data_IF_666363332114
#
_entry.id   IF_666363332114
#
_cell.length_a   1.000
_cell.length_b   1.000
_cell.length_c   1.000
_cell.angle_alpha   90.00
_cell.angle_beta   90.00
_cell.angle_gamma   90.00
#
_symmetry.space_group_name_H-M   'P 1'
#
loop_
_entity.id
_entity.type
_entity.pdbx_description
1 polymer ?
#
# COMPACT_ATOMS: atom_id res chain seq x y z
N UNK A 1 10.21 27.29 1.53
CA UNK A 1 10.32 25.89 2.59
C UNK A 1 8.70 25.66 3.01
N UNK A 2 8.94 26.41 3.80
CA UNK A 2 7.60 26.73 5.06
C UNK A 2 6.11 27.36 4.08
N UNK A 3 6.11 27.68 2.98
CA UNK A 3 5.15 27.71 2.10
C UNK A 3 4.98 26.50 1.50
N UNK A 4 5.65 25.58 1.30
CA UNK A 4 5.22 24.15 0.38
C UNK A 4 4.90 23.54 1.89
N UNK A 5 5.14 23.59 2.79
CA UNK A 5 4.61 22.61 3.64
C UNK A 5 3.76 23.39 4.09
N UNK A 6 2.92 24.57 4.23
CA UNK A 6 1.55 24.90 4.41
C UNK A 6 0.80 24.52 3.35
N UNK A 7 1.21 24.52 1.81
CA UNK A 7 0.45 23.43 1.18
C UNK A 7 0.48 22.70 1.13
N UNK A 8 1.44 21.72 1.51
CA UNK A 8 1.36 20.10 1.47
C UNK A 8 0.79 19.70 2.32
N UNK A 9 0.23 20.56 3.98
CA UNK A 9 -0.84 20.24 4.62
C UNK A 9 -2.27 20.91 4.64
N UNK A 10 -2.02 22.25 4.23
CA UNK A 10 -3.52 22.72 4.34
C UNK A 10 -3.94 22.40 3.06
N UNK A 11 -3.76 21.88 1.96
CA UNK A 11 -4.18 22.01 0.15
C UNK A 11 -4.41 20.91 0.37
N UNK A 12 -5.93 20.58 -0.47
CA UNK A 12 -6.34 19.20 -0.34
C UNK A 12 -6.14 18.30 -1.45
N UNK A 13 -6.05 18.76 -2.77
CA UNK A 13 -5.58 18.02 -3.53
C UNK A 13 -3.60 17.18 -3.14
N UNK A 14 -3.15 18.13 -2.37
CA UNK A 14 -1.83 18.10 -1.62
C UNK A 14 -1.94 16.31 -0.57
N UNK A 15 -3.04 16.86 0.30
CA UNK A 15 -3.33 16.01 1.23
C UNK A 15 -3.93 14.45 0.69
N UNK A 16 -4.79 14.55 -0.71
CA UNK A 16 -5.13 13.44 -1.72
C UNK A 16 -4.26 12.61 -1.71
N UNK A 17 -3.05 13.14 -2.54
CA UNK A 17 -1.90 12.65 -3.16
C UNK A 17 -0.78 12.09 -2.26
N UNK A 18 -0.98 12.80 -0.70
CA UNK A 18 0.17 12.51 0.34
C UNK A 18 -0.41 11.86 1.57
N UNK A 19 -0.58 10.80 1.37
CA UNK A 19 -0.77 10.06 2.70
C UNK A 19 -0.01 10.80 4.02
N UNK A 20 -1.21 11.46 5.12
CA UNK A 20 -0.72 10.99 5.93
C UNK A 20 -0.12 9.86 7.12
N UNK A 21 1.15 10.09 6.93
CA UNK A 21 1.43 8.39 7.78
C UNK A 21 1.99 8.82 9.09
N UNK A 22 2.73 8.20 10.09
CA UNK A 22 2.76 8.24 11.37
C UNK A 22 4.21 9.04 11.72
N UNK A 23 4.84 8.73 10.86
CA UNK A 23 6.24 9.02 10.54
C UNK A 23 6.46 10.60 10.34
N UNK A 24 5.38 10.80 9.42
CA UNK A 24 4.97 11.95 8.27
C UNK A 24 4.75 13.34 9.53
N UNK A 25 3.79 12.88 9.92
CA UNK A 25 3.24 13.57 11.35
C UNK A 25 3.97 13.79 11.99
N UNK A 26 4.57 12.82 13.11
CA UNK A 26 5.76 12.79 13.88
C UNK A 26 6.91 14.17 13.48
N UNK A 27 7.08 13.94 12.04
CA UNK A 27 7.85 14.78 11.60
C UNK A 27 7.34 16.24 11.22
N UNK A 28 6.17 16.56 10.92
CA UNK A 28 5.38 17.75 11.40
C UNK A 28 5.45 18.47 12.65
N UNK A 29 4.96 17.16 13.42
CA UNK A 29 4.85 17.74 14.93
C UNK A 29 6.24 18.53 15.75
N UNK A 30 7.56 17.81 15.19
CA UNK A 30 8.86 18.90 15.39
C UNK A 30 8.82 20.57 14.74
N UNK A 31 8.30 20.50 13.51
CA UNK A 31 7.97 21.84 13.15
C UNK A 31 7.50 22.69 14.18
N UNK A 32 6.47 22.57 14.84
CA UNK A 32 5.60 23.92 16.11
C UNK A 32 7.09 24.04 16.75
N UNK A 33 8.18 24.11 17.36
CA UNK A 33 8.88 24.78 18.33
C UNK A 33 9.91 25.56 17.13
N UNK A 34 9.80 25.06 16.08
CA UNK A 34 9.96 26.62 15.20
C UNK A 34 8.92 27.76 14.51
N UNK A 35 7.65 27.66 14.98
CA UNK A 35 6.59 28.43 15.04
C UNK A 35 6.61 29.41 15.84
N UNK A 36 7.91 30.45 16.23
CA UNK A 36 7.60 31.22 17.06
C UNK A 36 6.85 32.62 16.61
N UNK A 37 6.64 33.79 17.39
CA UNK A 37 5.74 35.05 18.02
C UNK A 37 6.47 35.60 16.34
N UNK A 38 7.75 35.75 16.76
CA UNK A 38 8.49 36.57 15.31
C UNK A 38 7.73 35.92 14.07
N UNK A 39 7.99 34.88 13.46
CA UNK A 39 7.35 34.28 12.56
C UNK A 39 6.52 34.20 12.02
N UNK A 40 5.03 34.32 12.84
CA UNK A 40 4.01 34.59 12.95
C UNK A 40 3.76 36.38 12.50
N UNK A 41 4.73 37.02 12.91
CA UNK A 41 4.62 38.11 12.68
C UNK A 41 5.13 38.97 11.88
N UNK A 42 6.13 38.05 10.90
CA UNK A 42 6.78 37.99 9.45
C UNK A 42 5.74 37.60 8.08
N UNK A 43 5.09 36.09 8.68
CA UNK A 43 4.40 35.24 7.74
C UNK A 43 3.26 35.12 8.48
N UNK A 44 2.13 35.85 8.66
CA UNK A 44 0.77 35.67 9.06
C UNK A 44 0.26 34.23 9.03
N UNK A 45 0.25 33.77 7.52
CA UNK A 45 -0.31 32.00 7.12
C UNK A 45 0.59 31.28 7.97
N UNK A 46 1.44 31.42 8.57
CA UNK A 46 2.15 30.62 9.19
C UNK A 46 1.32 30.32 10.21
N UNK A 47 0.50 30.92 11.04
CA UNK A 47 0.03 30.99 12.40
C UNK A 47 -1.33 29.89 11.98
N UNK A 48 -1.85 30.08 10.89
CA UNK A 48 -2.82 28.72 10.36
C UNK A 48 -2.31 27.73 10.21
N UNK A 49 -1.28 27.58 10.13
CA UNK A 49 -0.04 26.07 9.73
C UNK A 49 -0.04 25.88 11.41
N UNK A 50 0.38 26.56 12.07
CA UNK A 50 1.04 26.08 13.15
C UNK A 50 -0.32 25.82 14.25
N UNK A 51 -1.64 26.34 13.89
CA UNK A 51 -2.92 25.74 14.41
C UNK A 51 -3.48 24.78 14.08
N UNK A 52 -3.13 24.30 13.24
CA UNK A 52 -3.38 22.99 12.01
C UNK A 52 -2.71 21.63 12.71
N UNK A 53 -1.32 22.11 12.88
CA UNK A 53 -0.09 21.05 13.68
C UNK A 53 -0.77 21.12 15.22
N UNK A 54 -0.97 21.99 15.36
CA UNK A 54 -1.68 21.68 17.59
C UNK A 54 -3.05 20.84 17.22
N UNK A 55 -3.92 20.80 16.08
CA UNK A 55 -4.87 20.44 16.19
C UNK A 55 -4.59 18.68 16.06
N UNK A 56 -3.54 18.93 14.66
CA UNK A 56 -2.92 17.37 14.02
C UNK A 56 -2.10 17.12 15.38
N UNK A 57 -1.65 17.30 16.02
CA UNK A 57 -1.26 16.95 17.71
C UNK A 57 -2.17 15.92 18.75
N UNK A 58 -3.41 16.48 18.58
CA UNK A 58 -4.47 16.15 19.44
C UNK A 58 -5.16 14.74 18.85
N UNK A 59 -5.54 15.56 17.38
CA UNK A 59 -6.33 14.24 16.38
C UNK A 59 -5.69 12.64 16.78
N UNK A 60 -4.26 12.93 16.46
CA UNK A 60 -3.43 11.32 16.49
C UNK A 60 -2.91 10.46 17.57
N UNK A 61 -3.95 11.33 18.71
CA UNK A 61 -4.06 10.32 19.84
C UNK A 61 -5.12 9.25 19.93
N UNK A 62 -6.10 9.16 18.52
CA UNK A 62 -7.11 8.61 19.28
C UNK A 62 -6.32 6.94 18.02
N UNK A 63 -6.67 5.93 18.86
CA UNK A 63 -6.27 4.65 18.63
C UNK A 63 -6.77 4.12 17.27
N UNK A 64 -7.80 4.40 16.61
CA UNK A 64 -8.58 4.12 15.58
C UNK A 64 -7.68 3.27 13.93
N UNK A 65 -6.62 3.50 14.05
CA UNK A 65 -5.62 3.04 13.10
C UNK A 65 -6.24 1.26 13.38
N UNK A 66 -6.57 0.63 14.10
CA UNK A 66 -7.00 -0.63 14.95
C UNK A 66 -8.02 -1.59 13.96
N UNK A 67 -8.21 -1.13 12.57
CA UNK A 67 -9.27 -1.40 11.56
C UNK A 67 -8.92 -1.54 10.45
N UNK A 68 -7.25 -1.73 10.18
CA UNK A 68 -7.09 -2.18 8.78
C UNK A 68 -6.14 -3.49 9.16
N UNK A 69 -6.78 -4.54 8.58
CA UNK A 69 -6.97 -6.03 8.44
C UNK A 69 -5.23 -5.85 8.08
N UNK A 70 -3.79 -6.14 8.48
CA UNK A 70 -2.75 -5.79 7.82
C UNK A 70 -2.87 -6.28 6.64
N UNK A 71 -2.56 -5.43 4.81
CA UNK A 71 -2.09 -5.61 3.34
C UNK A 71 -1.82 -7.14 3.49
N UNK A 72 -1.98 -8.42 3.58
CA UNK A 72 -1.54 -9.61 2.77
C UNK A 72 -0.93 -9.03 2.12
N UNK A 73 0.58 -9.21 2.67
CA UNK A 73 1.80 -8.92 1.73
C UNK A 73 2.08 -10.10 1.36
N UNK A 74 2.03 -10.39 -0.20
CA UNK A 74 2.20 -11.31 -1.03
C UNK A 74 3.22 -11.32 -1.77
N UNK A 75 4.44 -11.67 -1.86
CA UNK A 75 5.86 -11.74 -2.07
C UNK A 75 6.22 -12.57 -3.48
N UNK A 76 6.55 -12.53 -4.21
CA UNK A 76 6.62 -13.02 -5.53
C UNK A 76 8.78 -13.92 -4.83
N UNK A 77 8.40 -14.81 -4.06
CA UNK A 77 9.77 -15.78 -4.21
C UNK A 77 10.15 -16.15 -5.07
N UNK A 78 11.10 -16.39 -5.91
CA UNK A 78 11.66 -17.41 -6.91
C UNK A 78 12.32 -18.69 -6.67
N UNK A 79 12.54 -18.50 -5.36
CA UNK A 79 12.74 -19.98 -4.77
C UNK A 79 11.96 -21.25 -4.24
N UNK A 80 10.87 -20.28 -3.67
CA UNK A 80 9.45 -20.65 -3.34
C UNK A 80 8.71 -20.98 -4.42
N UNK A 81 8.86 -20.60 -5.66
CA UNK A 81 8.10 -20.90 -7.13
C UNK A 81 8.45 -22.33 -7.34
N UNK A 82 10.30 -22.12 -7.91
CA UNK A 82 10.69 -23.28 -8.46
C UNK A 82 10.34 -24.39 -7.22
N UNK A 83 10.70 -24.23 -6.12
CA UNK A 83 10.86 -25.61 -4.89
C UNK A 83 9.26 -25.97 -5.67
N UNK A 84 7.99 -25.62 -5.79
CA UNK A 84 6.72 -25.55 -5.86
C UNK A 84 6.79 -26.43 -7.29
N UNK A 85 7.19 -26.17 -8.08
CA UNK A 85 7.41 -26.65 -9.34
C UNK A 85 7.78 -27.96 -9.57
N UNK A 86 9.05 -28.32 -8.89
CA UNK A 86 9.59 -29.60 -9.19
C UNK A 86 9.14 -30.14 -8.24
N UNK A 87 8.27 -29.73 -7.14
CA UNK A 87 7.80 -30.99 -6.32
C UNK A 87 6.25 -31.30 -6.65
N UNK A 88 6.28 -30.42 -7.41
CA UNK A 88 4.38 -30.84 -8.13
C UNK A 88 4.86 -31.09 -9.22
N UNK A 89 6.02 -31.28 -10.16
CA UNK A 89 6.09 -31.55 -11.43
C UNK A 89 5.39 -33.05 -11.56
N UNK A 90 4.65 -33.21 -12.85
CA UNK A 90 3.35 -34.29 -13.04
C UNK A 90 2.54 -34.30 -12.38
N UNK A 91 2.24 -34.09 -11.02
CA UNK A 91 0.85 -34.10 -9.88
C UNK A 91 -0.05 -33.18 -10.40
N UNK A 92 0.19 -32.19 -11.38
CA UNK A 92 -0.62 -30.83 -11.80
C UNK A 92 -2.03 -31.54 -11.58
N UNK A 93 -3.02 -32.71 -12.15
CA UNK A 93 -4.19 -33.60 -12.33
C UNK A 93 -4.29 -34.00 -10.81
N UNK A 94 -3.46 -33.92 -9.88
CA UNK A 94 -4.27 -34.39 -8.73
C UNK A 94 -4.91 -33.58 -8.15
N UNK A 95 -3.71 -32.57 -8.10
CA UNK A 95 -3.90 -30.77 -7.32
C UNK A 95 -5.41 -30.18 -7.90
N UNK A 96 -5.26 -30.53 -9.30
CA UNK A 96 -6.72 -29.98 -10.01
C UNK A 96 -7.88 -30.65 -9.36
N UNK A 97 -7.76 -32.12 -9.13
CA UNK A 97 -9.12 -32.70 -9.21
C UNK A 97 -9.25 -32.66 -7.18
N UNK A 98 -8.69 -31.84 -6.22
CA UNK A 98 -8.16 -31.73 -4.73
C UNK A 98 -8.85 -30.38 -4.87
N UNK A 99 -8.76 -29.44 -5.48
CA UNK A 99 -9.14 -28.29 -5.87
C UNK A 99 -10.41 -28.00 -6.34
N UNK A 100 -11.00 -28.50 -7.08
CA UNK A 100 -12.06 -28.64 -8.04
C UNK A 100 -13.46 -28.88 -6.70
N UNK A 101 -13.12 -29.32 -5.41
CA UNK A 101 -13.72 -29.88 -4.61
C UNK A 101 -14.15 -28.33 -3.75
N UNK A 102 -13.00 -27.69 -3.42
CA UNK A 102 -12.83 -26.88 -2.88
C UNK A 102 -13.84 -25.50 -3.54
N UNK A 103 -13.62 -25.73 -5.01
CA UNK A 103 -14.47 -24.42 -5.66
C UNK A 103 -15.40 -24.75 -5.72
N UNK A 104 -16.09 -26.06 -5.85
CA UNK A 104 -17.66 -26.24 -5.66
C UNK A 104 -18.44 -26.03 -4.40
N UNK A 105 -17.86 -26.06 -3.72
CA UNK A 105 -18.36 -25.93 -1.94
C UNK A 105 -18.06 -24.18 -1.54
N UNK A 106 -17.47 -23.07 -2.51
CA UNK A 106 -17.40 -21.78 -2.51
C UNK A 106 -18.28 -21.09 -2.20
N UNK A 107 -18.38 -19.74 -1.89
CA UNK A 107 -19.51 -19.13 -2.04
C UNK A 107 -19.08 -18.18 -3.48
N UNK A 108 -20.33 -17.74 -3.76
CA UNK A 108 -20.02 -17.08 -5.19
C UNK A 108 -19.18 -15.51 -4.79
N UNK A 109 -19.72 -15.40 -4.02
CA UNK A 109 -18.80 -13.81 -3.61
C UNK A 109 -17.45 -13.88 -2.97
N UNK A 110 -17.11 -15.18 -2.42
CA UNK A 110 -15.77 -15.44 -2.65
C UNK A 110 -15.11 -15.88 -4.08
N UNK A 111 -15.65 -16.65 -4.79
CA UNK A 111 -15.15 -16.85 -5.87
C UNK A 111 -14.89 -15.42 -6.90
N UNK A 112 -16.08 -14.74 -6.68
CA UNK A 112 -15.51 -13.35 -7.35
C UNK A 112 -14.50 -12.44 -6.71
N UNK A 113 -14.08 -12.51 -5.76
CA UNK A 113 -13.35 -11.75 -5.48
C UNK A 113 -11.77 -12.55 -5.14
N UNK A 114 -11.68 -13.61 -5.65
CA UNK A 114 -11.02 -14.13 -5.95
C UNK A 114 -10.48 -14.10 -7.70
N UNK A 115 -11.80 -14.42 -8.58
CA UNK A 115 -11.43 -13.97 -9.76
C UNK A 115 -10.59 -12.79 -9.92
N UNK A 116 -11.37 -11.55 -9.37
CA UNK A 116 -10.63 -10.01 -9.64
C UNK A 116 -9.17 -9.88 -9.26
N UNK A 117 -9.12 -10.86 -7.74
CA UNK A 117 -7.34 -10.91 -7.25
C UNK A 117 -6.68 -11.41 -8.43
N UNK A 118 -6.86 -12.82 -9.11
CA UNK A 118 -6.18 -13.38 -10.07
C UNK A 118 -5.81 -12.71 -11.33
N UNK A 119 -7.40 -11.96 -12.33
CA UNK A 119 -6.82 -11.40 -12.95
C UNK A 119 -6.19 -9.86 -12.86
N UNK A 120 -6.60 -9.42 -11.64
CA UNK A 120 -5.17 -8.17 -10.89
C UNK A 120 -3.85 -8.55 -10.35
N UNK A 121 -3.10 -9.54 -10.26
CA UNK A 121 -2.08 -10.43 -10.61
C UNK A 121 -1.15 -9.88 -12.15
N UNK A 122 -0.30 -9.37 -11.97
CA UNK A 122 0.54 -8.82 -12.93
C UNK A 122 1.29 -10.63 -13.21
N UNK A 123 0.31 -11.79 -13.56
CA UNK A 123 0.66 -12.73 -14.36
C UNK A 123 1.69 -12.40 -15.20
N UNK A 124 2.69 -12.38 -14.98
CA UNK A 124 3.83 -12.08 -16.67
C UNK A 124 3.60 -13.53 -17.10
N UNK A 125 2.69 -13.42 -18.32
CA UNK A 125 2.54 -14.37 -19.16
C UNK A 125 3.47 -15.46 -19.03
N UNK A 126 3.40 -16.76 -18.71
CA UNK A 126 3.75 -17.50 -19.00
C UNK A 126 4.04 -17.81 -20.57
N UNK A 127 3.58 -16.72 -21.71
CA UNK A 127 4.67 -16.82 -22.93
C UNK A 127 5.88 -17.28 -22.82
N UNK A 128 5.80 -18.55 -23.12
CA UNK A 128 7.72 -19.08 -22.95
C UNK A 128 8.05 -18.61 -23.38
N UNK A 129 9.54 -18.50 -21.98
CA UNK A 129 10.96 -17.84 -22.49
C UNK A 129 11.56 -18.62 -23.92
N UNK A 130 11.03 -18.11 -24.61
CA UNK A 130 11.39 -18.32 -26.30
C UNK A 130 12.22 -17.37 -26.59
N UNK A 131 13.77 -17.16 -26.33
CA UNK A 131 14.66 -16.20 -26.62
C UNK A 131 14.10 -15.55 -27.87
N UNK A 132 13.91 -14.16 -27.79
CA UNK A 132 13.46 -13.39 -29.26
C UNK A 132 13.91 -13.53 -30.79
N UNK A 133 15.42 -13.81 -30.37
CA UNK A 133 16.73 -13.71 -31.25
C UNK A 133 17.02 -15.43 -31.41
N UNK A 134 16.95 -16.58 -30.95
CA UNK A 134 17.38 -17.71 -30.83
C UNK A 134 16.36 -18.55 -30.68
N UNK A 135 15.10 -18.57 -30.62
CA UNK A 135 13.73 -19.42 -30.41
C UNK A 135 13.84 -20.67 -29.18
N UNK A 136 15.40 -20.93 -28.57
CA UNK A 136 15.35 -21.66 -27.40
C UNK A 136 14.85 -21.19 -26.15
N UNK A 137 14.13 -21.94 -25.23
CA UNK A 137 13.91 -21.88 -23.88
C UNK A 137 14.99 -21.15 -22.59
#
# INVERSE_FOLDING_TARGET
VWLSIYNLVMDQECRNRYEMTTYRRDTLLRLRRHLNETVHDQIPPLMDLHRALEQLAITGQHPEEKHRIPPILVELSAEVREKLLDAYAGKWKEVAERQKTVYSEAKEEDLSRLSNFMVALPFESAASKRCRTCGRH
#
